data_IF_483586292271
#
_entry.id   IF_483586292271
#
_cell.length_a   1.000
_cell.length_b   1.000
_cell.length_c   1.000
_cell.angle_alpha   90.00
_cell.angle_beta   90.00
_cell.angle_gamma   90.00
#
_symmetry.space_group_name_H-M   'P 1'
#
loop_
_entity.id
_entity.type
_entity.pdbx_description
1 polymer ?
#
# COMPACT_ATOMS: atom_id res chain seq x y z
N UNK A 1 19.34 -3.85 15.20
CA UNK A 1 19.12 -4.11 13.93
C UNK A 1 17.33 -4.56 14.31
N UNK A 2 16.53 -4.27 12.98
CA UNK A 2 15.33 -3.62 13.10
C UNK A 2 14.77 -5.17 12.69
N UNK A 3 14.04 -5.41 13.48
CA UNK A 3 13.52 -6.69 13.51
C UNK A 3 12.38 -6.59 12.19
N UNK A 4 12.53 -7.26 11.10
CA UNK A 4 11.77 -7.58 10.22
C UNK A 4 10.28 -8.43 11.01
N UNK A 5 8.92 -7.41 10.93
CA UNK A 5 7.79 -7.96 11.20
C UNK A 5 6.96 -8.72 10.52
N UNK A 6 7.97 -8.03 9.01
CA UNK A 6 6.68 -8.68 8.04
C UNK A 6 7.17 -10.42 7.46
N UNK A 7 6.72 -11.08 7.13
CA UNK A 7 6.83 -12.31 6.42
C UNK A 7 5.90 -12.40 5.50
N UNK A 8 6.13 -13.27 4.47
CA UNK A 8 4.68 -14.22 3.63
C UNK A 8 4.43 -14.88 3.95
N UNK A 9 2.78 -14.76 3.37
CA UNK A 9 1.78 -15.47 3.86
C UNK A 9 2.24 -16.91 3.05
N UNK A 10 1.91 -17.89 3.67
CA UNK A 10 2.04 -18.88 3.74
C UNK A 10 1.43 -19.45 2.51
N UNK A 11 2.49 -20.25 1.09
CA UNK A 11 1.79 -20.68 -0.01
C UNK A 11 2.28 -19.58 -1.20
N UNK A 12 3.21 -18.13 -0.17
CA UNK A 12 3.45 -17.20 -0.95
C UNK A 12 5.12 -17.58 -1.53
N UNK A 13 5.46 -18.24 -2.21
CA UNK A 13 7.28 -18.22 -2.09
C UNK A 13 7.89 -17.14 -2.62
N UNK A 14 6.93 -16.32 -3.72
CA UNK A 14 7.49 -15.09 -4.36
C UNK A 14 6.70 -13.91 -4.21
N UNK A 15 7.24 -12.27 -4.18
CA UNK A 15 6.09 -11.76 -4.74
C UNK A 15 5.61 -11.34 -6.15
N UNK A 16 3.85 -11.41 -6.17
CA UNK A 16 3.09 -11.59 -7.27
C UNK A 16 4.04 -9.77 -7.94
N UNK A 17 4.32 -9.84 -9.28
CA UNK A 17 4.93 -8.13 -9.88
C UNK A 17 3.50 -7.57 -9.86
N UNK A 18 2.60 -7.57 -9.87
CA UNK A 18 0.98 -6.84 -10.09
C UNK A 18 0.60 -6.40 -8.53
N UNK A 19 0.65 -7.17 -7.66
CA UNK A 19 0.56 -6.90 -6.33
C UNK A 19 1.36 -6.53 -5.39
N UNK A 20 3.12 -6.21 -6.02
CA UNK A 20 3.88 -5.41 -5.51
C UNK A 20 3.66 -3.93 -6.87
N UNK A 21 3.44 -3.77 -7.64
CA UNK A 21 3.01 -2.20 -8.63
C UNK A 21 1.74 -1.84 -7.70
N UNK A 22 0.48 -2.31 -7.19
CA UNK A 22 -0.32 -1.96 -6.68
C UNK A 22 0.03 -1.33 -5.40
N UNK A 23 0.49 -1.97 -4.85
CA UNK A 23 1.53 -1.61 -3.05
C UNK A 23 1.94 -0.55 -3.80
N UNK A 24 3.15 -0.25 -4.98
CA UNK A 24 3.83 0.67 -5.15
C UNK A 24 3.24 1.66 -5.33
N UNK A 25 1.81 1.47 -6.22
CA UNK A 25 0.97 2.57 -6.49
C UNK A 25 0.32 3.62 -5.54
N UNK A 26 -0.03 2.49 -4.46
CA UNK A 26 -1.16 3.02 -3.16
C UNK A 26 0.05 3.74 -2.59
N UNK A 27 1.38 3.48 -1.70
CA UNK A 27 2.11 4.14 -1.48
C UNK A 27 2.42 5.38 -2.09
N UNK A 28 2.77 5.63 -3.17
CA UNK A 28 2.96 6.66 -3.83
C UNK A 28 1.65 7.79 -3.85
N UNK A 29 1.11 7.33 -4.09
CA UNK A 29 -0.39 7.94 -3.88
C UNK A 29 -0.97 8.50 -2.12
N UNK A 30 -0.36 8.08 -1.23
CA UNK A 30 -0.54 8.20 0.28
C UNK A 30 0.35 9.41 0.20
N UNK A 31 1.62 9.34 -0.11
CA UNK A 31 2.74 10.38 -0.21
C UNK A 31 2.00 11.42 -0.78
N UNK A 32 1.68 11.61 -2.17
CA UNK A 32 0.37 12.58 -3.12
C UNK A 32 -0.60 13.28 -1.90
N UNK A 33 -1.46 12.15 -1.15
CA UNK A 33 -2.75 12.70 -0.61
C UNK A 33 -2.14 13.10 0.78
N UNK A 34 -0.78 12.74 1.61
CA UNK A 34 -0.74 13.55 2.87
C UNK A 34 0.21 14.93 2.55
N UNK A 35 0.69 15.12 1.24
CA UNK A 35 1.04 16.55 0.66
C UNK A 35 -0.16 17.40 0.65
N UNK A 36 -1.08 16.79 -0.16
CA UNK A 36 -2.22 17.24 -0.52
C UNK A 36 -3.27 17.70 0.59
N UNK A 37 -3.56 17.04 1.79
CA UNK A 37 -4.54 16.80 3.07
C UNK A 37 -3.47 18.14 4.08
N UNK A 38 -2.15 18.41 3.63
CA UNK A 38 -1.62 19.07 4.47
C UNK A 38 -1.95 20.73 4.17
N UNK A 39 -2.33 20.80 2.43
CA UNK A 39 -2.06 21.94 1.84
C UNK A 39 -3.58 22.28 1.59
N UNK A 40 -4.71 21.41 1.80
CA UNK A 40 -5.91 21.87 1.61
C UNK A 40 -7.36 20.60 1.52
N UNK A 41 -8.42 21.11 1.78
CA UNK A 41 -9.88 20.47 2.37
C UNK A 41 -10.14 19.84 0.89
N UNK A 42 -9.39 19.27 0.06
CA UNK A 42 -10.06 18.65 -1.06
C UNK A 42 -10.58 17.00 -0.33
N UNK A 43 -11.28 16.30 -1.01
CA UNK A 43 -11.67 14.84 -0.18
C UNK A 43 -11.78 14.12 -2.02
N UNK A 44 -10.48 13.75 -1.38
CA UNK A 44 -9.69 12.92 -3.28
C UNK A 44 -10.35 11.03 -3.13
N UNK A 45 -11.81 11.16 -2.85
CA UNK A 45 -12.37 10.03 -3.10
C UNK A 45 -11.42 8.86 -3.89
N UNK A 46 -10.65 9.23 -5.41
CA UNK A 46 -9.83 8.78 -6.18
C UNK A 46 -8.29 8.15 -5.64
N UNK A 47 -7.96 8.92 -4.59
CA UNK A 47 -6.89 8.57 -4.24
C UNK A 47 -7.11 7.63 -2.99
N UNK A 48 -7.96 7.52 -2.46
CA UNK A 48 -8.45 6.98 -1.33
C UNK A 48 -9.11 4.95 -1.88
N UNK A 49 -9.22 5.27 -2.75
CA UNK A 49 -9.66 3.99 -3.20
C UNK A 49 -8.50 3.52 -4.14
N UNK A 50 -7.17 3.60 -4.37
CA UNK A 50 -5.85 3.26 -4.69
C UNK A 50 -5.27 2.88 -3.49
N UNK A 51 -5.32 3.58 -2.31
CA UNK A 51 -4.63 3.20 -1.08
C UNK A 51 -5.22 2.14 -0.25
N UNK A 52 -6.29 2.00 -0.66
CA UNK A 52 -7.51 0.96 -0.36
C UNK A 52 -6.89 -0.78 -0.84
N UNK A 53 -7.10 -0.39 -2.00
CA UNK A 53 -6.48 -1.14 -2.96
C UNK A 53 -5.13 -1.85 -3.01
N UNK A 54 -4.11 -0.97 -2.33
CA UNK A 54 -2.91 -1.68 -2.31
C UNK A 54 -2.51 -2.25 -0.82
N UNK A 55 -3.66 -1.88 0.18
CA UNK A 55 -3.62 -1.74 1.63
C UNK A 55 -4.08 -3.28 1.47
N UNK A 56 -5.26 -3.67 0.75
CA UNK A 56 -5.49 -5.14 0.19
C UNK A 56 -4.71 -6.05 -0.20
N UNK A 57 -3.88 -5.30 -1.26
CA UNK A 57 -2.56 -6.22 -1.96
C UNK A 57 -1.55 -6.64 -0.32
N UNK A 58 -0.99 -5.48 0.27
CA UNK A 58 -0.17 -5.97 1.34
C UNK A 58 -0.87 -6.86 2.14
N UNK A 59 -1.85 -6.90 2.59
CA UNK A 59 -2.77 -7.88 3.26
C UNK A 59 -2.65 -9.28 2.62
N UNK A 60 -2.97 -9.53 1.21
CA UNK A 60 -2.79 -10.62 0.62
C UNK A 60 -1.59 -11.39 0.49
N UNK A 61 -0.13 -10.53 0.56
CA UNK A 61 0.98 -10.69 0.60
C UNK A 61 1.78 -11.05 1.89
N UNK A 62 1.73 -10.38 2.54
CA UNK A 62 2.14 -10.14 3.76
C UNK A 62 1.46 -10.79 5.27
N UNK A 63 1.85 -10.71 6.34
CA UNK A 63 1.50 -10.95 8.01
C UNK A 63 2.78 -10.57 8.62
N UNK A 64 2.23 -9.69 9.50
CA UNK A 64 2.90 -8.68 10.41
C UNK A 64 2.41 -8.52 11.24
#
# INVERSE_FOLDING_TARGET
>A
MTEQNWKLKEGIDQIDPEDMAKIACALKSLAIYTTLACDHDDDPEDLKTVVDEGLEALERTFDY
#
